data_IF_628893270402
#
_entry.id   IF_628893270402
#
_cell.length_a   1.000
_cell.length_b   1.000
_cell.length_c   1.000
_cell.angle_alpha   90.00
_cell.angle_beta   90.00
_cell.angle_gamma   90.00
#
_symmetry.space_group_name_H-M   'P 1'
#
loop_
_entity.id
_entity.type
_entity.pdbx_description
1 polymer ?
#
# COMPACT_ATOMS: atom_id res chain seq x y z
N UNK A 1 83.94 16.62 -5.76
CA UNK A 1 84.01 16.21 -4.58
C UNK A 1 83.73 17.02 -3.66
N UNK A 2 83.66 16.84 -2.44
CA UNK A 2 83.33 17.53 -1.19
C UNK A 2 82.13 18.69 -1.62
N UNK A 3 81.11 18.19 -0.64
CA UNK A 3 80.73 18.74 0.53
C UNK A 3 80.73 20.31 1.44
N UNK A 4 79.59 20.31 2.00
CA UNK A 4 79.43 21.07 3.09
C UNK A 4 77.96 21.84 3.11
N UNK A 5 77.18 21.71 3.82
CA UNK A 5 76.74 21.15 4.92
C UNK A 5 75.53 21.21 6.01
N UNK A 6 74.82 20.15 6.23
CA UNK A 6 73.49 20.39 7.06
C UNK A 6 73.59 21.42 7.78
N UNK A 7 72.02 21.76 8.35
CA UNK A 7 71.66 22.53 9.58
C UNK A 7 70.46 22.52 9.79
N UNK A 8 69.48 21.74 10.78
CA UNK A 8 68.38 21.53 11.18
C UNK A 8 67.41 22.59 11.13
N UNK A 9 65.86 22.93 10.94
CA UNK A 9 65.17 22.95 11.70
C UNK A 9 64.09 22.16 12.18
N UNK A 10 63.65 22.08 13.29
CA UNK A 10 62.80 21.32 13.42
C UNK A 10 61.48 21.86 13.57
N UNK A 11 60.27 21.73 12.62
CA UNK A 11 58.90 22.50 13.20
C UNK A 11 57.93 21.26 12.50
N UNK A 12 57.93 20.69 14.30
CA UNK A 12 56.10 20.11 14.65
C UNK A 12 55.44 20.90 14.51
N UNK A 13 53.90 20.25 14.13
CA UNK A 13 53.01 20.71 14.82
C UNK A 13 52.19 22.07 14.76
N UNK A 14 51.64 22.76 13.90
CA UNK A 14 49.97 22.93 13.61
C UNK A 14 49.40 22.36 12.52
N UNK A 15 48.04 21.60 12.62
CA UNK A 15 47.29 21.42 11.75
C UNK A 15 46.36 21.71 10.73
N UNK A 16 46.65 21.43 9.58
CA UNK A 16 45.59 21.30 8.81
C UNK A 16 45.18 20.16 8.17
N UNK A 17 44.10 19.23 8.73
CA UNK A 17 43.94 17.76 8.11
C UNK A 17 42.85 18.71 7.10
N UNK A 18 43.49 19.08 5.68
CA UNK A 18 42.60 18.89 4.78
C UNK A 18 42.15 17.57 4.38
N UNK A 19 40.95 17.18 5.13
CA UNK A 19 39.88 15.86 4.48
C UNK A 19 39.27 16.69 3.36
N UNK A 20 39.61 16.66 2.30
CA UNK A 20 38.80 17.36 1.14
C UNK A 20 38.77 15.94 -0.21
N UNK A 21 38.78 15.17 0.52
CA UNK A 21 38.15 13.97 -0.67
C UNK A 21 36.88 13.96 -1.45
N UNK A 22 37.76 14.59 -2.91
CA UNK A 22 36.88 14.19 -3.77
C UNK A 22 36.19 12.58 -3.73
N UNK A 23 34.95 12.92 -3.92
CA UNK A 23 33.82 11.36 -4.07
C UNK A 23 34.39 10.72 -5.34
N UNK A 24 34.35 9.24 -5.64
CA UNK A 24 34.64 8.87 -6.41
C UNK A 24 33.53 8.87 -7.77
N UNK A 25 34.27 8.92 -8.93
CA UNK A 25 33.12 8.66 -10.03
C UNK A 25 32.15 7.79 -9.69
N UNK A 26 32.81 6.25 -9.02
CA UNK A 26 31.71 5.47 -8.97
C UNK A 26 30.50 5.64 -8.33
N UNK A 27 31.28 6.26 -6.86
CA UNK A 27 30.16 6.86 -6.07
C UNK A 27 28.95 8.00 -6.12
N UNK A 28 29.46 8.82 -7.24
CA UNK A 28 28.61 9.65 -8.02
C UNK A 28 27.47 8.60 -9.12
N UNK A 29 28.19 8.54 -9.84
CA UNK A 29 27.43 7.10 -10.35
C UNK A 29 26.26 5.91 -9.63
N UNK A 30 26.56 5.56 -8.52
CA UNK A 30 25.61 5.06 -7.55
C UNK A 30 24.66 5.90 -7.11
N UNK A 31 24.60 7.31 -7.01
CA UNK A 31 23.72 7.70 -6.39
C UNK A 31 22.68 8.33 -7.61
N UNK A 32 23.47 8.40 -8.87
CA UNK A 32 22.58 9.20 -9.58
C UNK A 32 21.54 7.92 -10.96
N UNK A 33 20.37 7.53 -10.94
CA UNK A 33 19.54 6.64 -11.50
C UNK A 33 18.97 7.44 -12.82
N UNK A 34 19.05 6.68 -13.59
CA UNK A 34 18.08 7.35 -14.99
C UNK A 34 16.58 6.21 -14.50
N UNK A 35 15.20 7.27 -14.93
CA UNK A 35 14.29 7.03 -15.56
C UNK A 35 13.32 7.11 -16.34
N UNK A 36 13.65 5.78 -16.73
CA UNK A 36 13.16 5.78 -18.68
C UNK A 36 11.40 5.68 -18.61
N UNK A 37 10.41 6.87 -19.11
CA UNK A 37 9.10 6.92 -19.25
C UNK A 37 8.73 5.87 -20.30
N UNK A 38 8.04 4.89 -20.40
CA UNK A 38 7.31 4.03 -21.73
C UNK A 38 6.04 4.36 -21.70
N UNK A 39 5.28 4.31 -22.66
CA UNK A 39 3.77 4.26 -23.09
C UNK A 39 2.91 5.85 -22.51
N UNK A 40 4.01 6.54 -21.81
CA UNK A 40 3.48 7.62 -20.59
C UNK A 40 3.48 9.04 -22.04
N UNK A 41 2.59 9.79 -22.28
CA UNK A 41 3.10 11.24 -22.45
C UNK A 41 3.64 11.80 -21.56
N UNK A 42 4.91 12.26 -21.88
CA UNK A 42 5.33 13.31 -20.96
C UNK A 42 5.09 14.69 -20.69
N UNK A 43 4.17 14.95 -22.01
CA UNK A 43 3.23 16.53 -21.47
C UNK A 43 2.51 16.51 -20.33
N UNK A 44 1.64 15.05 -19.75
CA UNK A 44 1.20 15.49 -18.86
C UNK A 44 1.79 15.30 -17.25
N UNK A 45 2.98 14.42 -17.25
CA UNK A 45 3.83 14.47 -16.02
C UNK A 45 4.40 15.87 -15.55
N UNK A 46 3.71 15.81 -14.25
CA UNK A 46 3.69 17.02 -13.45
C UNK A 46 5.18 16.62 -12.38
N UNK A 47 5.37 15.83 -12.07
CA UNK A 47 6.29 15.94 -10.72
C UNK A 47 7.13 13.99 -10.69
N UNK A 48 7.83 13.70 -10.73
CA UNK A 48 8.66 12.87 -10.15
C UNK A 48 9.23 12.53 -8.78
N UNK A 49 8.80 12.17 -7.84
CA UNK A 49 9.59 12.14 -6.30
C UNK A 49 9.77 10.69 -5.97
N UNK A 50 10.90 10.68 -4.74
CA UNK A 50 10.85 9.81 -3.53
C UNK A 50 9.83 9.62 -2.64
N UNK A 51 9.07 8.82 -1.96
CA UNK A 51 8.41 8.84 -1.59
C UNK A 51 9.35 8.72 0.28
N UNK A 52 9.37 9.76 0.91
CA UNK A 52 10.02 9.60 2.01
C UNK A 52 9.21 9.30 3.04
N UNK A 53 8.27 9.69 3.16
CA UNK A 53 7.25 9.89 4.15
C UNK A 53 5.95 8.51 3.86
N UNK A 54 5.84 8.12 2.88
CA UNK A 54 5.28 6.83 2.57
C UNK A 54 3.69 7.20 2.61
N UNK A 55 3.47 8.73 2.12
CA UNK A 55 1.86 8.87 2.19
C UNK A 55 1.21 8.76 0.67
N UNK A 56 2.18 8.10 0.02
CA UNK A 56 1.90 8.26 -1.85
C UNK A 56 0.82 9.68 -2.12
N UNK A 57 2.07 10.83 -1.76
CA UNK A 57 1.91 11.62 -2.33
C UNK A 57 3.68 12.38 -2.60
N UNK A 58 3.26 13.31 -3.66
CA UNK A 58 4.62 13.96 -3.80
C UNK A 58 4.71 15.22 -2.95
N UNK A 59 5.68 15.09 -1.48
CA UNK A 59 5.77 15.92 -0.94
C UNK A 59 6.42 17.28 -1.53
N UNK A 60 5.99 18.49 -1.14
CA UNK A 60 6.56 19.83 -1.30
C UNK A 60 7.91 19.87 -0.73
N UNK A 61 8.53 18.77 0.29
CA UNK A 61 9.77 18.60 0.73
C UNK A 61 10.72 17.47 0.76
N UNK A 62 9.89 16.25 0.28
CA UNK A 62 10.60 15.27 -0.98
C UNK A 62 11.42 15.62 -2.29
N UNK A 63 12.42 14.84 -2.42
CA UNK A 63 13.63 14.34 -3.32
C UNK A 63 12.88 14.26 -4.47
N UNK A 64 12.40 15.58 -4.90
CA UNK A 64 11.62 15.56 -6.03
C UNK A 64 13.01 15.79 -7.53
N UNK A 65 12.52 15.03 -8.60
CA UNK A 65 13.29 14.80 -9.77
C UNK A 65 12.81 16.55 -10.16
N UNK A 66 14.23 17.45 -9.52
CA UNK A 66 14.28 18.64 -10.37
C UNK A 66 14.42 19.17 -11.44
N UNK A 67 13.45 19.20 -12.26
CA UNK A 67 13.38 20.01 -13.38
C UNK A 67 13.32 21.62 -13.31
N UNK A 68 14.10 22.11 -12.49
CA UNK A 68 14.67 23.50 -11.69
C UNK A 68 14.31 24.50 -12.80
N UNK A 69 13.43 24.55 -13.26
CA UNK A 69 12.86 26.11 -13.82
C UNK A 69 13.17 27.11 -13.09
N UNK A 70 14.20 27.72 -13.53
CA UNK A 70 14.30 29.18 -12.10
C UNK A 70 13.71 30.07 -13.12
N UNK A 71 13.35 31.05 -12.36
CA UNK A 71 11.95 32.17 -12.81
C UNK A 71 13.33 32.94 -13.74
N UNK A 72 13.02 33.02 -15.06
CA UNK A 72 13.90 33.70 -15.94
C UNK A 72 14.09 32.69 -16.52
N UNK A 73 14.51 31.05 -16.79
CA UNK A 73 14.57 30.21 -17.51
C UNK A 73 13.56 30.07 -19.40
N UNK A 74 14.11 30.66 -20.12
CA UNK A 74 13.53 30.54 -21.41
C UNK A 74 12.84 28.98 -21.74
N UNK A 75 11.98 28.84 -22.48
CA UNK A 75 11.53 27.79 -23.48
C UNK A 75 12.65 26.69 -23.95
N UNK A 76 13.92 27.69 -24.80
CA UNK A 76 14.71 26.95 -25.06
C UNK A 76 15.46 26.28 -24.16
N UNK A 77 15.71 27.13 -23.18
CA UNK A 77 17.24 26.19 -21.87
C UNK A 77 16.09 25.18 -21.47
N UNK A 78 14.65 25.11 -21.25
CA UNK A 78 14.22 24.22 -20.53
C UNK A 78 13.88 22.75 -21.46
N UNK A 79 13.65 23.36 -22.81
CA UNK A 79 14.06 22.17 -23.70
C UNK A 79 15.51 21.48 -23.27
N UNK A 80 16.65 22.47 -23.64
CA UNK A 80 17.84 21.82 -23.64
C UNK A 80 18.15 20.73 -22.36
N UNK A 81 17.42 21.25 -21.27
CA UNK A 81 17.42 20.14 -19.37
C UNK A 81 16.97 19.09 -20.14
N UNK A 82 15.85 18.89 -20.89
CA UNK A 82 15.23 17.88 -21.26
C UNK A 82 15.52 17.27 -22.28
N UNK A 83 16.05 17.89 -23.62
CA UNK A 83 16.75 17.04 -24.56
C UNK A 83 18.33 16.92 -24.95
N UNK A 84 19.15 16.94 -23.24
CA UNK A 84 20.28 16.00 -23.42
C UNK A 84 20.47 14.79 -22.82
N UNK A 85 19.19 14.30 -22.18
CA UNK A 85 19.08 13.05 -22.36
C UNK A 85 18.09 12.60 -23.44
N UNK A 86 17.98 11.30 -23.59
CA UNK A 86 17.66 10.75 -24.66
C UNK A 86 15.90 11.02 -24.20
N UNK A 87 14.71 11.45 -25.29
CA UNK A 87 13.45 11.38 -24.95
C UNK A 87 12.43 10.39 -24.43
N UNK A 88 12.24 11.33 -22.88
CA UNK A 88 11.54 10.06 -21.92
C UNK A 88 12.61 9.56 -20.97
N UNK A 89 14.03 10.07 -20.81
CA UNK A 89 14.32 9.61 -19.70
C UNK A 89 15.05 10.51 -18.59
N UNK A 90 14.72 10.62 -17.35
CA UNK A 90 15.10 11.41 -16.11
C UNK A 90 15.80 10.74 -15.76
N UNK A 91 16.34 12.16 -14.73
CA UNK A 91 17.96 11.79 -13.83
C UNK A 91 17.50 11.87 -12.29
N UNK A 92 17.99 10.97 -11.29
CA UNK A 92 17.09 11.46 -10.08
C UNK A 92 19.00 11.66 -9.43
N UNK A 93 19.42 12.22 -9.21
CA UNK A 93 20.58 12.73 -8.61
C UNK A 93 21.25 12.29 -6.74
N UNK A 94 20.04 12.27 -6.15
CA UNK A 94 20.36 11.94 -4.92
C UNK A 94 19.48 10.67 -4.21
N UNK A 95 19.54 9.62 -4.91
CA UNK A 95 18.81 8.71 -5.25
C UNK A 95 18.57 7.70 -3.99
N UNK A 96 17.83 7.51 -3.10
CA UNK A 96 17.94 6.19 -1.85
C UNK A 96 17.35 4.90 -2.54
N UNK A 97 17.61 4.05 -2.33
CA UNK A 97 17.08 2.81 -2.95
C UNK A 97 16.33 2.17 -1.54
N UNK A 98 15.80 2.48 -1.04
CA UNK A 98 14.97 2.37 0.04
C UNK A 98 13.42 2.91 0.08
N UNK A 99 13.81 4.13 -0.66
CA UNK A 99 12.19 4.74 -0.73
C UNK A 99 11.09 4.76 -2.14
N UNK A 100 10.35 4.46 -2.19
CA UNK A 100 9.06 4.43 -3.37
C UNK A 100 9.79 5.63 -4.36
N UNK A 101 9.38 5.40 -6.10
CA UNK A 101 8.93 6.39 -6.92
C UNK A 101 7.69 6.45 -7.06
N UNK A 102 7.22 7.74 -7.37
CA UNK A 102 5.70 8.35 -7.36
C UNK A 102 5.61 9.34 -8.74
N UNK A 103 5.12 9.02 -9.53
CA UNK A 103 4.89 9.77 -10.74
C UNK A 103 3.59 10.58 -10.45
N UNK A 104 3.79 11.71 -10.87
CA UNK A 104 2.58 12.60 -10.28
C UNK A 104 2.03 13.12 -11.97
N UNK A 105 0.73 13.08 -12.36
CA UNK A 105 0.32 13.22 -13.72
C UNK A 105 -0.76 14.29 -13.29
N UNK A 106 -1.12 15.26 -14.65
CA UNK A 106 -1.87 15.85 -14.56
C UNK A 106 -2.76 16.36 -16.10
N UNK A 107 -3.95 15.23 -16.14
CA UNK A 107 -4.77 15.05 -17.63
C UNK A 107 -5.84 15.44 -17.66
N UNK A 108 -6.36 16.43 -19.03
CA UNK A 108 -7.75 16.63 -18.72
C UNK A 108 -9.03 16.05 -19.46
N UNK A 109 -8.61 14.78 -19.25
CA UNK A 109 -8.83 13.57 -19.30
C UNK A 109 -9.91 12.89 -18.31
N UNK A 110 -8.86 13.03 -17.23
CA UNK A 110 -9.40 12.60 -16.09
C UNK A 110 -10.04 14.00 -14.86
N UNK A 111 -11.75 13.86 -14.50
CA UNK A 111 -12.62 15.01 -14.38
C UNK A 111 -12.08 14.70 -12.63
N UNK A 112 -11.57 14.10 -12.12
CA UNK A 112 -11.56 14.12 -10.34
C UNK A 112 -10.37 14.53 -10.24
N UNK A 113 -10.20 15.08 -8.92
CA UNK A 113 -9.05 15.37 -8.41
C UNK A 113 -7.86 16.72 -9.19
N UNK A 114 -9.08 17.61 -9.69
CA UNK A 114 -8.72 18.50 -10.95
C UNK A 114 -7.31 18.02 -12.08
N UNK A 115 -7.85 16.98 -12.04
CA UNK A 115 -7.18 16.18 -13.49
C UNK A 115 -5.69 15.26 -12.71
N UNK A 116 -5.88 15.47 -11.66
CA UNK A 116 -4.33 14.92 -10.68
C UNK A 116 -4.48 13.70 -10.52
N UNK A 117 -3.24 12.53 -10.88
CA UNK A 117 -3.53 11.42 -10.40
C UNK A 117 -1.80 10.82 -10.26
N UNK A 118 -1.86 9.24 -9.76
CA UNK A 118 -0.37 8.80 -9.54
C UNK A 118 -0.12 7.35 -9.72
N UNK A 119 0.90 7.21 -10.27
CA UNK A 119 1.77 5.85 -10.16
C UNK A 119 2.65 5.71 -9.08
N UNK A 120 2.34 4.46 -8.61
CA UNK A 120 3.66 3.84 -7.37
C UNK A 120 4.67 2.90 -7.61
N UNK A 121 6.29 3.14 -7.40
CA UNK A 121 7.06 2.65 -8.32
C UNK A 121 7.71 1.98 -7.47
N UNK A 122 8.49 0.71 -7.40
CA UNK A 122 9.38 0.21 -6.59
C UNK A 122 10.59 1.33 -6.79
N UNK A 123 11.29 1.34 -5.47
CA UNK A 123 12.66 1.39 -5.59
C UNK A 123 14.08 1.07 -6.37
N UNK A 124 14.61 1.30 -7.50
CA UNK A 124 16.01 0.70 -8.04
C UNK A 124 16.80 0.14 -6.92
N UNK A 125 16.91 -1.56 -7.39
CA UNK A 125 18.14 -1.56 -6.24
C UNK A 125 19.14 -1.26 -6.82
N UNK A 126 20.36 -1.48 -5.96
CA UNK A 126 21.76 -0.65 -5.71
C UNK A 126 22.51 -1.00 -7.09
N UNK A 127 22.18 -2.10 -7.77
CA UNK A 127 22.66 -2.64 -8.70
C UNK A 127 21.92 -2.64 -10.52
N UNK A 128 20.95 -1.85 -10.20
CA UNK A 128 19.74 -1.24 -11.61
C UNK A 128 20.16 0.16 -11.57
N UNK A 129 21.07 0.64 -12.80
CA UNK A 129 20.83 1.84 -13.21
C UNK A 129 20.36 2.59 -14.21
N UNK A 130 19.08 2.07 -14.56
CA UNK A 130 17.89 2.51 -15.08
C UNK A 130 16.73 1.83 -14.68
N UNK A 131 15.41 2.45 -14.62
CA UNK A 131 13.86 1.64 -14.06
C UNK A 131 13.03 2.55 -15.16
N UNK A 132 12.83 1.11 -15.78
CA UNK A 132 11.51 1.69 -16.64
C UNK A 132 10.22 2.30 -15.76
N UNK A 133 9.69 3.33 -16.01
CA UNK A 133 8.59 4.26 -15.73
C UNK A 133 7.14 3.64 -16.53
N UNK A 134 6.47 3.07 -16.19
CA UNK A 134 5.41 2.17 -17.32
C UNK A 134 4.15 1.85 -16.56
N UNK A 135 3.14 1.56 -17.14
CA UNK A 135 1.91 1.15 -16.35
C UNK A 135 2.03 -0.69 -16.16
N UNK A 136 2.70 -0.90 -16.67
CA UNK A 136 3.48 -2.85 -16.56
C UNK A 136 4.21 -2.78 -15.90
N UNK A 137 5.42 -2.10 -15.69
CA UNK A 137 6.35 -1.66 -14.56
C UNK A 137 5.14 -1.49 -13.07
N UNK A 138 4.60 -0.68 -12.93
CA UNK A 138 3.49 -0.47 -11.73
C UNK A 138 2.66 -1.34 -11.42
N UNK A 139 2.22 -2.53 -12.86
CA UNK A 139 1.96 -4.10 -12.03
C UNK A 139 2.88 -4.82 -11.43
N UNK A 140 3.80 -4.75 -12.53
CA UNK A 140 4.81 -5.86 -11.52
C UNK A 140 5.41 -5.09 -10.04
N UNK A 141 5.85 -3.64 -9.87
CA UNK A 141 5.97 -3.31 -8.55
C UNK A 141 4.89 -3.50 -7.57
N UNK A 142 3.62 -3.93 -8.11
CA UNK A 142 2.64 -3.87 -7.02
C UNK A 142 2.22 -5.38 -7.22
N UNK A 143 3.23 -6.27 -7.59
CA UNK A 143 3.25 -8.25 -7.67
C UNK A 143 1.95 -8.27 -7.99
N UNK A 144 1.29 -7.59 -8.65
CA UNK A 144 0.48 -8.17 -9.76
C UNK A 144 0.43 -9.17 -10.91
N UNK A 145 1.59 -9.10 -11.41
CA UNK A 145 1.92 -9.40 -12.37
C UNK A 145 3.42 -9.81 -12.50
N UNK A 146 4.11 -10.43 -13.21
CA UNK A 146 5.89 -10.52 -13.09
C UNK A 146 6.68 -10.20 -14.43
N UNK A 147 7.81 -9.61 -14.44
CA UNK A 147 8.69 -9.74 -15.43
C UNK A 147 8.48 -10.56 -16.77
N UNK A 148 8.24 -12.01 -16.23
CA UNK A 148 8.20 -12.87 -17.15
C UNK A 148 6.46 -13.40 -18.41
N UNK A 149 5.93 -12.55 -17.38
CA UNK A 149 4.39 -12.06 -17.68
C UNK A 149 4.50 -11.23 -18.72
N UNK A 150 5.36 -10.06 -19.05
CA UNK A 150 5.01 -9.37 -20.06
C UNK A 150 6.69 -9.16 -20.88
N UNK A 151 7.61 -9.98 -20.95
CA UNK A 151 8.32 -9.93 -21.79
C UNK A 151 8.32 -10.02 -22.94
N UNK A 152 7.31 -10.84 -23.46
CA UNK A 152 6.52 -10.61 -24.79
C UNK A 152 6.01 -9.81 -25.41
N UNK A 153 5.64 -8.82 -24.78
CA UNK A 153 4.99 -7.39 -24.78
C UNK A 153 5.95 -6.41 -25.19
N UNK A 154 7.58 -6.57 -24.05
CA UNK A 154 8.49 -5.60 -23.83
C UNK A 154 9.59 -6.35 -25.47
N UNK A 155 9.30 -7.45 -25.87
CA UNK A 155 9.73 -7.76 -26.84
C UNK A 155 8.97 -8.35 -28.29
N UNK A 156 8.15 -7.24 -28.58
CA UNK A 156 7.22 -7.18 -29.76
C UNK A 156 7.86 -7.02 -30.97
N UNK A 157 8.07 -7.45 -31.92
CA UNK A 157 8.76 -7.56 -33.31
C UNK A 157 8.33 -5.93 -34.07
N UNK A 158 8.00 -5.69 -33.50
CA UNK A 158 7.58 -3.90 -33.89
C UNK A 158 7.20 -3.34 -33.11
N UNK A 159 8.09 -1.99 -32.80
CA UNK A 159 8.12 -0.92 -31.91
C UNK A 159 7.03 -0.39 -32.26
N UNK A 160 6.56 0.35 -33.17
CA UNK A 160 5.46 0.75 -33.32
C UNK A 160 3.68 0.06 -33.02
N UNK A 161 3.65 -1.28 -32.88
CA UNK A 161 2.47 -2.10 -32.05
C UNK A 161 2.93 -2.24 -30.94
N UNK A 162 4.30 -2.12 -30.40
CA UNK A 162 3.89 -1.98 -28.87
C UNK A 162 4.13 -0.69 -28.39
N UNK A 163 4.24 0.16 -29.00
CA UNK A 163 4.12 2.08 -28.52
C UNK A 163 2.24 2.04 -28.56
N UNK A 164 1.69 1.58 -29.56
CA UNK A 164 0.19 1.08 -29.80
C UNK A 164 -0.57 0.64 -28.31
N UNK A 165 -0.20 -0.54 -28.28
CA UNK A 165 -0.52 -1.21 -26.76
C UNK A 165 -0.10 -0.65 -25.52
N UNK A 166 0.56 0.26 -25.75
CA UNK A 166 1.04 0.73 -23.64
C UNK A 166 0.42 1.70 -23.92
N UNK A 167 -0.08 2.60 -25.46
CA UNK A 167 -1.31 3.83 -25.52
C UNK A 167 -2.31 3.10 -25.05
N UNK A 168 -2.59 2.16 -25.39
CA UNK A 168 -3.74 1.94 -24.98
C UNK A 168 -3.85 1.27 -23.52
N UNK A 169 -3.13 0.61 -22.94
CA UNK A 169 -3.21 1.09 -21.65
C UNK A 169 -3.14 2.13 -20.81
N UNK A 170 -2.80 3.51 -21.29
CA UNK A 170 -2.37 4.68 -20.81
C UNK A 170 -3.61 5.06 -21.01
N UNK A 171 -4.75 5.08 -21.96
CA UNK A 171 -6.16 5.22 -22.02
C UNK A 171 -7.36 4.58 -21.33
N UNK A 172 -7.14 2.89 -21.59
CA UNK A 172 -8.02 2.37 -20.41
C UNK A 172 -7.78 2.67 -18.92
N UNK A 173 -6.59 3.07 -18.37
CA UNK A 173 -6.29 3.25 -16.90
C UNK A 173 -7.18 4.66 -16.73
N UNK A 174 -6.46 5.81 -17.85
CA UNK A 174 -8.19 6.67 -17.27
C UNK A 174 -9.43 6.39 -17.42
N UNK A 175 -9.42 5.74 -18.20
CA UNK A 175 -11.39 5.75 -17.87
C UNK A 175 -11.59 5.02 -16.95
N UNK A 176 -10.44 3.87 -16.56
CA UNK A 176 -10.57 3.33 -15.05
C UNK A 176 -10.95 4.02 -13.91
N UNK A 177 -9.67 4.82 -13.98
CA UNK A 177 -9.65 6.27 -12.95
C UNK A 177 -11.32 6.71 -12.87
N UNK A 178 -11.30 7.30 -13.96
CA UNK A 178 -12.33 7.85 -13.65
C UNK A 178 -14.07 7.37 -13.39
N UNK A 179 -13.74 6.16 -13.69
CA UNK A 179 -15.35 5.07 -13.27
C UNK A 179 -15.02 4.56 -11.41
N UNK A 180 -13.80 4.32 -11.32
CA UNK A 180 -14.02 4.28 -9.98
C UNK A 180 -13.75 5.35 -9.03
N UNK A 181 -13.38 6.32 -9.54
CA UNK A 181 -13.48 7.82 -8.82
C UNK A 181 -15.16 8.42 -8.56
N UNK A 182 -15.77 8.00 -9.74
CA UNK A 182 -17.12 8.33 -9.98
C UNK A 182 -17.79 7.22 -8.70
N UNK A 183 -18.04 6.42 -8.28
CA UNK A 183 -18.14 5.48 -7.03
C UNK A 183 -17.48 5.83 -5.84
N UNK A 184 -17.09 7.50 -6.03
CA UNK A 184 -16.39 7.81 -4.43
C UNK A 184 -15.06 7.07 -3.77
N UNK A 185 -13.85 6.02 -4.51
CA UNK A 185 -13.00 5.60 -4.07
C UNK A 185 -12.28 6.84 -3.56
N UNK A 186 -11.36 6.49 -2.95
CA UNK A 186 -9.96 7.15 -2.90
C UNK A 186 -9.23 7.21 -3.95
N UNK A 187 -8.48 8.34 -4.15
CA UNK A 187 -7.55 8.66 -5.02
C UNK A 187 -6.29 6.79 -5.27
N UNK A 188 -6.24 6.85 -3.72
CA UNK A 188 -5.19 5.97 -3.69
C UNK A 188 -5.97 4.28 -3.76
N UNK A 189 -6.94 3.97 -3.48
CA UNK A 189 -7.82 2.98 -3.56
C UNK A 189 -8.25 2.54 -5.16
N UNK A 190 -8.75 3.86 -5.70
CA UNK A 190 -9.14 3.94 -7.26
C UNK A 190 -7.78 3.67 -7.76
N UNK A 191 -6.68 3.58 -7.74
CA UNK A 191 -5.40 3.47 -8.45
C UNK A 191 -4.97 2.17 -8.09
N UNK A 192 -4.90 1.79 -7.21
CA UNK A 192 -4.70 0.43 -6.45
C UNK A 192 -5.08 -0.87 -7.28
N UNK A 193 -6.59 -0.42 -7.40
CA UNK A 193 -8.17 -1.39 -7.57
C UNK A 193 -7.90 -1.42 -9.38
N UNK A 194 -7.14 -0.58 -9.91
CA UNK A 194 -7.41 -0.09 -11.62
C UNK A 194 -6.16 -0.49 -12.04
N UNK A 195 -5.39 -0.88 -11.23
CA UNK A 195 -3.74 -1.22 -11.21
C UNK A 195 -3.76 -3.52 -11.18
N UNK A 196 -4.68 -3.61 -10.32
CA UNK A 196 -4.47 -4.87 -10.10
C UNK A 196 -5.78 -5.31 -10.81
N UNK A 197 -6.92 -5.04 -11.25
CA UNK A 197 -7.52 -4.85 -12.37
C UNK A 197 -7.47 -5.48 -13.71
N UNK A 198 -6.91 -3.68 -14.02
CA UNK A 198 -6.01 -4.34 -15.61
C UNK A 198 -4.89 -5.54 -15.53
N UNK A 199 -4.25 -6.01 -14.53
CA UNK A 199 -2.98 -6.91 -14.01
C UNK A 199 -4.29 -8.31 -14.58
N UNK A 200 -4.66 -8.13 -13.45
CA UNK A 200 -5.91 -9.94 -13.73
C UNK A 200 -6.18 -10.20 -15.02
N UNK A 201 -6.67 -9.05 -15.98
CA UNK A 201 -7.79 -9.37 -17.60
C UNK A 201 -6.14 -9.32 -18.03
N UNK A 202 -5.10 -8.21 -18.04
CA UNK A 202 -4.38 -9.23 -19.35
C UNK A 202 -3.58 -10.72 -18.86
N UNK A 203 -3.43 -10.61 -17.75
CA UNK A 203 -3.15 -12.25 -17.36
C UNK A 203 -4.28 -13.12 -17.64
N UNK A 204 -5.95 -12.99 -17.94
CA UNK A 204 -6.54 -14.19 -18.12
C UNK A 204 -6.89 -14.01 -19.96
N UNK A 205 -6.44 -12.82 -20.46
CA UNK A 205 -6.28 -12.80 -22.00
C UNK A 205 -4.99 -12.75 -22.60
N UNK A 206 -4.00 -13.18 -22.00
CA UNK A 206 -2.75 -13.86 -22.21
C UNK A 206 -1.93 -13.14 -22.69
N UNK A 207 -1.33 -11.82 -22.02
CA UNK A 207 -0.30 -11.63 -21.89
C UNK A 207 1.16 -11.90 -22.11
N UNK A 208 1.10 -12.88 -21.50
CA UNK A 208 2.46 -13.65 -21.56
C UNK A 208 3.00 -14.34 -22.76
N UNK A 209 1.72 -14.75 -23.47
CA UNK A 209 2.11 -15.42 -24.97
C UNK A 209 0.90 -15.28 -25.98
N UNK A 210 -0.07 -15.34 -25.40
CA UNK A 210 -1.34 -15.35 -26.74
C UNK A 210 -1.45 -13.90 -27.46
N UNK A 211 -1.68 -12.98 -26.52
CA UNK A 211 -1.62 -11.71 -26.93
C UNK A 211 -0.73 -11.20 -27.80
N UNK A 212 0.84 -11.37 -27.37
CA UNK A 212 2.28 -11.06 -28.18
C UNK A 212 1.90 -11.59 -29.13
N UNK A 213 1.76 -13.07 -29.85
CA UNK A 213 1.67 -13.60 -31.08
C UNK A 213 0.56 -14.04 -31.69
N UNK A 214 -0.66 -12.81 -30.90
CA UNK A 214 -1.83 -12.62 -31.74
C UNK A 214 -1.48 -11.06 -33.15
N UNK A 215 -0.70 -10.38 -31.78
CA UNK A 215 -0.64 -8.90 -32.21
C UNK A 215 0.63 -9.12 -33.29
N UNK A 216 2.17 -9.71 -33.22
CA UNK A 216 3.17 -10.36 -33.85
C UNK A 216 2.45 -10.87 -35.75
N UNK A 217 1.35 -11.47 -35.71
CA UNK A 217 1.08 -12.37 -36.73
C UNK A 217 -0.01 -11.37 -37.50
N UNK A 218 0.05 -10.35 -36.74
CA UNK A 218 -0.62 -9.23 -38.15
C UNK A 218 0.61 -8.96 -39.17
N UNK A 219 1.98 -8.87 -38.90
CA UNK A 219 2.86 -8.75 -39.39
C UNK A 219 2.95 -7.39 -40.15
N UNK A 220 2.61 -5.77 -39.09
CA UNK A 220 2.72 -4.87 -38.88
C UNK A 220 0.88 -4.16 -39.87
N UNK A 221 0.37 -4.68 -39.92
CA UNK A 221 -1.05 -4.56 -40.45
C UNK A 221 -1.62 -3.95 -39.83
N UNK A 222 -1.72 -2.56 -39.77
CA UNK A 222 -2.06 -1.46 -38.40
C UNK A 222 -3.69 -1.55 -38.38
N UNK A 223 -4.75 -2.12 -39.24
CA UNK A 223 -5.99 -2.30 -38.43
C UNK A 223 -6.14 -3.76 -37.52
N UNK A 224 -5.74 -4.94 -38.29
CA UNK A 224 -5.38 -5.90 -37.38
C UNK A 224 -4.91 -5.96 -36.16
N UNK A 225 -3.37 -4.80 -35.51
CA UNK A 225 -3.15 -4.65 -34.23
C UNK A 225 -4.70 -4.03 -33.45
N UNK A 226 -5.27 -2.64 -34.39
CA UNK A 226 -5.94 -1.95 -33.96
C UNK A 226 -6.97 -2.62 -33.44
N UNK A 227 -7.66 -3.32 -34.27
CA UNK A 227 -8.71 -4.18 -33.80
C UNK A 227 -8.56 -5.30 -32.84
N UNK A 228 -7.15 -5.94 -32.10
CA UNK A 228 -6.58 -6.94 -31.14
C UNK A 228 -6.66 -5.85 -29.90
N UNK A 229 -6.02 -4.43 -30.36
CA UNK A 229 -5.83 -4.01 -29.18
C UNK A 229 -6.88 -3.15 -28.54
N UNK A 230 -7.82 -3.24 -29.57
CA UNK A 230 -9.84 -2.27 -29.07
C UNK A 230 -10.08 -3.67 -28.32
N UNK A 231 -10.02 -5.43 -28.65
CA UNK A 231 -10.75 -6.07 -28.21
C UNK A 231 -9.98 -6.23 -27.07
N UNK A 232 -9.39 -6.40 -26.62
CA UNK A 232 -8.46 -6.51 -25.14
C UNK A 232 -8.74 -4.98 -24.32
N UNK A 233 -8.94 -3.58 -24.97
CA UNK A 233 -8.97 -2.29 -24.20
C UNK A 233 -10.31 -2.76 -23.72
N UNK A 234 -11.44 -3.45 -24.19
CA UNK A 234 -13.34 -3.89 -24.21
C UNK A 234 -12.91 -4.48 -22.47
N UNK A 235 -12.09 -5.19 -22.27
CA UNK A 235 -12.22 -6.62 -20.94
C UNK A 235 -11.32 -6.24 -20.11
N UNK A 236 -10.06 -4.76 -19.99
CA UNK A 236 -9.19 -4.05 -19.65
C UNK A 236 -9.87 -3.10 -18.60
N UNK A 237 -11.44 -2.46 -19.59
CA UNK A 237 -12.08 -1.35 -18.88
C UNK A 237 -13.14 -1.60 -17.77
N UNK A 238 -13.08 -1.46 -16.38
CA UNK A 238 -13.62 -1.77 -15.45
C UNK A 238 -15.18 -1.69 -15.99
N UNK A 239 -15.99 -2.28 -15.68
CA UNK A 239 -17.49 -1.87 -15.80
C UNK A 239 -17.91 -1.99 -14.25
N UNK A 240 -19.24 -1.49 -13.75
CA UNK A 240 -20.16 -1.56 -12.57
C UNK A 240 -20.07 -3.03 -12.36
N UNK A 241 -19.68 -3.89 -12.78
CA UNK A 241 -19.95 -5.62 -11.78
C UNK A 241 -18.30 -6.09 -11.63
N UNK A 242 -17.27 -5.22 -12.08
CA UNK A 242 -16.07 -5.52 -11.38
C UNK A 242 -15.30 -4.96 -9.97
N UNK A 243 -15.94 -3.74 -9.84
CA UNK A 243 -16.42 -2.97 -9.21
C UNK A 243 -15.56 -3.37 -7.76
N UNK A 244 -16.36 -4.14 -7.31
CA UNK A 244 -16.59 -4.90 -5.83
C UNK A 244 -15.32 -5.76 -6.11
N UNK A 245 -14.26 -6.18 -7.11
CA UNK A 245 -13.18 -6.56 -6.60
C UNK A 245 -11.87 -5.34 -6.64
N UNK A 246 -11.97 -4.37 -7.26
CA UNK A 246 -11.23 -3.46 -6.84
C UNK A 246 -11.71 -1.99 -5.90
N UNK A 247 -12.27 -2.84 -4.89
CA UNK A 247 -12.47 -2.39 -3.14
C UNK A 247 -11.26 -3.38 -2.41
N UNK A 248 -11.42 -4.46 -2.86
CA UNK A 248 -10.55 -5.30 -1.95
C UNK A 248 -9.23 -5.38 -1.89
N UNK A 249 -8.45 -4.90 -2.81
CA UNK A 249 -6.79 -4.67 -3.44
C UNK A 249 -5.72 -4.10 -2.45
N UNK A 250 -5.66 -4.86 -1.25
CA UNK A 250 -4.62 -5.03 -0.69
C UNK A 250 -3.46 -6.70 0.46
N UNK A 251 -4.32 -7.45 -0.82
CA UNK A 251 -4.05 -8.97 -0.43
C UNK A 251 -4.36 -9.77 -1.44
N UNK A 252 -2.74 -10.45 -1.89
CA UNK A 252 -2.37 -11.92 -2.24
C UNK A 252 -0.87 -11.40 -2.75
N UNK A 253 0.00 -12.31 -2.41
CA UNK A 253 -0.04 -14.56 -2.36
C UNK A 253 0.87 -14.75 -1.54
N UNK A 254 0.81 -16.42 -0.86
CA UNK A 254 1.67 -16.70 -1.73
C UNK A 254 1.64 -18.17 -0.31
N UNK A 255 1.24 -19.51 -1.09
CA UNK A 255 1.56 -20.35 -1.86
C UNK A 255 0.72 -21.48 -1.94
N UNK A 256 0.28 -22.08 -2.68
CA UNK A 256 0.14 -23.32 -3.46
C UNK A 256 0.63 -25.09 -3.05
N UNK A 257 -0.19 -25.82 -2.44
CA UNK A 257 0.46 -27.57 -2.30
C UNK A 257 -0.79 -28.32 -2.86
N UNK A 258 -1.06 -29.22 -3.93
CA UNK A 258 -2.06 -30.05 -4.16
C UNK A 258 -2.64 -31.15 -3.33
N UNK A 259 -4.15 -31.37 -3.41
CA UNK A 259 -4.25 -32.91 -3.87
C UNK A 259 -6.16 -33.15 -3.61
N UNK A 260 -6.44 -33.19 -4.87
CA UNK A 260 -7.83 -33.36 -5.65
C UNK A 260 -9.40 -33.84 -4.30
N UNK A 261 -10.32 -33.08 -4.67
CA UNK A 261 -11.15 -33.93 -5.75
C UNK A 261 -12.33 -33.22 -5.76
N UNK A 262 -13.02 -32.36 -7.00
CA UNK A 262 -14.48 -32.32 -6.90
C UNK A 262 -15.27 -31.03 -6.34
N UNK A 263 -15.93 -30.49 -7.30
CA UNK A 263 -17.04 -29.92 -7.63
C UNK A 263 -17.27 -28.48 -6.17
N UNK A 264 -17.32 -27.29 -6.91
CA UNK A 264 -18.25 -26.08 -6.73
C UNK A 264 -17.83 -25.05 -6.33
N UNK A 265 -17.11 -23.81 -6.51
CA UNK A 265 -16.99 -22.49 -6.42
C UNK A 265 -17.24 -21.74 -5.20
N UNK A 266 -16.15 -21.06 -4.49
CA UNK A 266 -16.07 -19.56 -4.00
C UNK A 266 -14.67 -19.70 -2.74
N UNK A 267 -13.63 -19.19 -3.58
CA UNK A 267 -12.33 -19.10 -2.87
C UNK A 267 -12.12 -17.41 -2.83
N UNK A 268 -12.79 -16.81 -1.82
CA UNK A 268 -12.26 -15.84 -1.22
C UNK A 268 -11.14 -16.44 -0.19
N UNK A 269 -9.98 -16.24 0.34
CA UNK A 269 -9.35 -16.85 1.41
C UNK A 269 -9.09 -15.83 2.51
N UNK A 270 -10.43 -16.88 3.13
CA UNK A 270 -11.10 -16.13 4.32
C UNK A 270 -9.82 -15.91 5.48
N UNK A 271 -9.26 -14.68 6.80
CA UNK A 271 -8.11 -14.72 7.24
C UNK A 271 -8.24 -15.95 8.20
N UNK A 272 -7.59 -16.50 9.06
CA UNK A 272 -7.87 -17.32 10.29
C UNK A 272 -7.32 -16.78 11.02
N UNK A 273 -8.25 -16.36 11.91
CA UNK A 273 -8.57 -15.62 13.08
C UNK A 273 -7.64 -16.54 14.08
N UNK A 274 -7.56 -17.77 14.07
CA UNK A 274 -6.19 -18.54 15.28
C UNK A 274 -5.20 -17.99 15.57
N UNK A 275 -4.45 -17.49 14.12
CA UNK A 275 -3.27 -17.45 13.62
C UNK A 275 -2.39 -16.05 14.67
N UNK A 276 -3.57 -15.05 15.04
CA UNK A 276 -3.21 -13.58 15.48
C UNK A 276 -3.26 -14.15 17.60
N UNK A 277 -3.43 -15.32 18.05
CA UNK A 277 -3.29 -15.69 19.10
C UNK A 277 -1.85 -16.30 19.47
N UNK A 278 -0.88 -15.01 19.55
CA UNK A 278 0.53 -15.29 20.08
C UNK A 278 0.83 -15.40 21.18
N UNK A 279 1.60 -16.48 21.77
CA UNK A 279 2.33 -16.42 22.61
C UNK A 279 2.95 -15.24 22.98
N UNK A 280 2.60 -14.24 24.08
CA UNK A 280 3.38 -12.86 24.01
C UNK A 280 3.18 -11.65 23.20
N UNK A 281 1.53 -12.15 23.03
CA UNK A 281 0.86 -10.76 22.07
C UNK A 281 0.90 -9.88 22.95
N UNK A 282 0.52 -8.26 23.07
CA UNK A 282 0.66 -7.21 23.33
C UNK A 282 -0.62 -6.25 22.53
N UNK A 283 -1.70 -6.85 23.02
CA UNK A 283 -3.11 -5.85 22.33
C UNK A 283 -3.29 -4.26 22.69
N UNK A 284 -3.53 -3.40 21.66
CA UNK A 284 -3.40 -2.01 21.94
C UNK A 284 -5.28 -1.25 21.31
N UNK A 285 -5.64 -1.25 22.54
CA UNK A 285 -7.06 -0.24 22.07
C UNK A 285 -7.42 0.83 21.79
N UNK A 286 -7.91 1.94 20.69
CA UNK A 286 -7.60 3.12 20.36
C UNK A 286 -9.15 3.40 20.36
N UNK A 287 -9.28 4.44 21.08
CA UNK A 287 -11.16 4.65 21.05
C UNK A 287 -11.11 6.18 20.45
N UNK A 288 -11.90 6.35 19.81
CA UNK A 288 -12.35 7.60 18.74
C UNK A 288 -13.74 7.72 19.64
N UNK A 289 -14.31 8.68 20.18
CA UNK A 289 -15.56 8.78 20.75
C UNK A 289 -16.54 9.83 19.36
N UNK A 290 -17.77 9.66 18.44
CA UNK A 290 -18.13 9.55 17.75
C UNK A 290 -19.40 10.38 18.77
N UNK A 291 -19.85 11.62 18.21
CA UNK A 291 -20.77 12.00 18.78
C UNK A 291 -20.56 13.40 20.46
N UNK A 292 -19.53 13.42 21.28
CA UNK A 292 -19.27 14.08 21.84
C UNK A 292 -18.51 15.48 21.44
N UNK A 293 -18.92 16.21 21.54
CA UNK A 293 -18.23 17.91 21.25
C UNK A 293 -17.68 17.98 21.97
N UNK A 294 -17.49 17.46 23.35
CA UNK A 294 -16.24 18.08 24.60
C UNK A 294 -15.54 17.29 24.77
N UNK A 295 -15.22 15.74 23.77
CA UNK A 295 -14.36 14.83 23.97
C UNK A 295 -13.20 15.04 23.44
N UNK A 296 -11.95 15.58 24.29
CA UNK A 296 -10.84 14.97 23.03
C UNK A 296 -10.53 13.39 22.75
N UNK A 297 -9.96 13.37 21.83
CA UNK A 297 -9.45 11.68 21.71
C UNK A 297 -8.92 11.25 22.99
N UNK A 298 -8.96 10.11 23.08
CA UNK A 298 -8.67 9.60 24.37
C UNK A 298 -8.11 8.04 24.38
N UNK A 299 -6.68 8.29 24.17
CA UNK A 299 -5.79 6.88 24.07
C UNK A 299 -6.08 5.95 25.58
N UNK A 300 -5.87 4.89 25.34
CA UNK A 300 -6.27 4.03 26.40
C UNK A 300 -5.29 2.56 26.38
N UNK A 301 -4.37 2.69 26.69
CA UNK A 301 -3.73 1.71 26.12
C UNK A 301 -3.73 0.11 27.29
N UNK A 302 -3.97 -0.94 27.41
CA UNK A 302 -4.72 -2.02 27.58
C UNK A 302 -3.88 -3.27 27.53
N UNK A 303 -2.46 -3.37 28.07
CA UNK A 303 -1.94 -4.44 28.00
C UNK A 303 -2.68 -5.89 28.19
N UNK A 304 -2.70 -6.54 27.65
CA UNK A 304 -3.06 -8.48 28.08
C UNK A 304 -1.78 -9.10 28.13
N UNK A 305 -1.54 -10.20 28.72
CA UNK A 305 -1.22 -11.76 28.50
C UNK A 305 -1.63 -12.52 27.97
N UNK A 306 -0.90 -13.79 27.13
CA UNK A 306 -1.90 -14.79 26.65
C UNK A 306 -1.32 -16.07 26.95
N UNK A 307 -2.05 -16.98 27.08
CA UNK A 307 -1.62 -18.49 28.17
C UNK A 307 -2.49 -18.74 27.04
N UNK A 308 -1.65 -19.99 25.85
CA UNK A 308 -2.28 -21.15 25.05
C UNK A 308 -1.86 -22.54 25.19
N UNK A 309 -3.05 -23.11 25.94
CA UNK A 309 -2.85 -24.66 25.68
C UNK A 309 -3.69 -25.39 24.94
N UNK A 310 -3.10 -26.32 24.32
CA UNK A 310 -3.56 -27.05 22.75
C UNK A 310 -4.77 -25.95 22.33
N UNK A 311 -6.12 -26.22 22.45
CA UNK A 311 -6.83 -25.23 21.62
C UNK A 311 -7.52 -24.51 22.73
N UNK A 312 -7.25 -24.08 23.59
CA UNK A 312 -7.96 -22.97 24.21
C UNK A 312 -6.62 -21.87 24.38
N UNK A 313 -7.27 -20.83 24.60
CA UNK A 313 -6.15 -19.31 24.53
C UNK A 313 -6.78 -18.37 25.54
N UNK A 314 -5.77 -18.20 27.13
CA UNK A 314 -6.58 -17.58 28.07
C UNK A 314 -5.54 -15.76 27.57
N UNK A 315 -6.44 -15.05 27.47
CA UNK A 315 -6.04 -14.03 27.88
C UNK A 315 -6.12 -13.12 28.70
N UNK A 316 -5.51 -12.33 29.65
CA UNK A 316 -5.47 -11.75 30.64
C UNK A 316 -5.27 -9.96 30.86
N UNK A 317 -6.49 -9.34 30.70
CA UNK A 317 -5.85 -7.93 30.54
C UNK A 317 -5.72 -7.10 32.13
N UNK A 318 -4.93 -6.13 32.48
CA UNK A 318 -4.70 -5.86 33.61
C UNK A 318 -5.33 -4.35 33.26
N UNK A 319 -6.22 -3.68 34.49
CA UNK A 319 -6.95 -3.05 34.08
C UNK A 319 -6.55 -2.15 35.84
N UNK A 320 -5.24 -1.20 36.02
CA UNK A 320 -4.71 -0.64 36.80
C UNK A 320 -3.71 -2.21 37.84
N UNK A 321 -3.71 -1.66 39.05
CA UNK A 321 -2.61 -2.34 39.88
C UNK A 321 -3.64 -3.77 40.24
N UNK A 322 -4.41 -4.07 40.48
CA UNK A 322 -5.63 -4.63 41.45
C UNK A 322 -6.69 -5.17 40.54
N UNK A 323 -6.72 -4.85 39.52
CA UNK A 323 -8.32 -5.76 39.09
C UNK A 323 -7.71 -6.92 37.70
N UNK A 324 -7.24 -7.84 37.68
CA UNK A 324 -7.38 -8.80 35.85
C UNK A 324 -8.42 -8.67 35.93
N UNK A 325 -8.77 -8.85 34.50
CA UNK A 325 -10.01 -9.15 33.49
C UNK A 325 -9.41 -10.75 32.95
N UNK A 326 -9.95 -12.04 32.62
CA UNK A 326 -9.52 -13.11 31.78
C UNK A 326 -10.52 -13.68 31.12
N UNK A 327 -10.06 -13.52 29.80
CA UNK A 327 -11.65 -14.31 28.99
C UNK A 327 -10.60 -15.48 28.23
N UNK A 328 -11.49 -16.84 28.26
CA UNK A 328 -10.82 -17.61 27.84
C UNK A 328 -11.48 -18.01 26.39
N UNK A 329 -10.92 -17.87 25.25
CA UNK A 329 -11.16 -18.65 23.98
C UNK A 329 -11.05 -20.28 23.88
N UNK A 330 -11.88 -20.17 22.92
CA UNK A 330 -11.47 -22.20 22.71
C UNK A 330 -12.15 -22.17 20.88
N UNK A 331 -10.45 -22.26 20.51
CA UNK A 331 -10.08 -22.51 19.32
C UNK A 331 -11.50 -23.73 18.26
N UNK A 332 -12.04 -24.08 17.67
CA UNK A 332 -12.57 -25.18 17.10
C UNK A 332 -12.03 -24.94 15.70
N UNK A 333 -12.13 -26.24 14.64
CA UNK A 333 -12.05 -26.06 13.58
C UNK A 333 -12.61 -25.01 12.88
N UNK A 334 -14.20 -24.61 12.82
CA UNK A 334 -14.48 -23.61 12.05
C UNK A 334 -14.81 -22.40 12.78
N UNK A 335 -14.87 -22.37 13.85
CA UNK A 335 -15.46 -21.14 15.25
C UNK A 335 -14.59 -21.05 16.43
N UNK A 336 -14.83 -20.01 17.07
CA UNK A 336 -13.94 -19.69 17.69
C UNK A 336 -15.07 -18.92 19.15
N UNK A 337 -14.68 -19.41 20.31
CA UNK A 337 -16.06 -19.06 21.62
C UNK A 337 -15.39 -18.30 22.32
N UNK A 338 -15.79 -17.55 22.97
CA UNK A 338 -15.37 -16.89 24.53
C UNK A 338 -15.75 -16.97 25.27
N UNK A 339 -14.98 -17.21 26.58
CA UNK A 339 -15.81 -17.11 27.99
C UNK A 339 -15.17 -15.96 28.76
N UNK A 340 -16.21 -15.22 29.09
CA UNK A 340 -15.67 -13.92 30.51
C UNK A 340 -15.75 -13.91 31.77
N UNK A 341 -16.34 -12.78 32.24
CA UNK A 341 -16.67 -13.06 33.39
C UNK A 341 -18.21 -13.26 34.01
N UNK A 342 -18.53 -13.42 34.50
CA UNK A 342 -19.96 -13.95 35.59
C UNK A 342 -21.05 -12.62 34.89
N UNK A 343 -21.68 -12.91 33.71
CA UNK A 343 -22.58 -12.14 33.37
C UNK A 343 -22.40 -11.54 31.90
N UNK A 344 -21.25 -11.42 31.14
CA UNK A 344 -21.11 -11.49 30.14
C UNK A 344 -21.43 -13.00 29.19
N UNK A 345 -22.09 -12.40 28.09
CA UNK A 345 -22.40 -13.23 26.89
C UNK A 345 -21.60 -12.90 25.78
N UNK A 346 -20.92 -14.08 24.78
CA UNK A 346 -20.33 -13.95 24.04
C UNK A 346 -21.03 -14.60 22.61
N UNK A 347 -21.25 -14.45 21.71
CA UNK A 347 -21.57 -15.13 19.98
C UNK A 347 -20.37 -15.66 19.56
N UNK A 348 -20.63 -17.32 19.57
CA UNK A 348 -19.16 -17.97 18.92
C UNK A 348 -19.49 -17.04 16.99
N UNK A 349 -18.45 -16.49 17.08
CA UNK A 349 -17.59 -16.20 15.51
C UNK A 349 -17.04 -17.30 14.57
N UNK A 350 -16.99 -17.10 13.46
CA UNK A 350 -16.09 -18.20 12.22
C UNK A 350 -14.72 -17.60 12.82
N UNK A 351 -14.36 -18.92 12.53
CA UNK A 351 -12.68 -19.12 12.43
C UNK A 351 -12.13 -18.24 11.54
N UNK A 352 -12.90 -18.59 10.25
CA UNK A 352 -12.44 -17.86 9.23
C UNK A 352 -13.26 -17.10 9.02
N UNK A 353 -12.55 -15.77 8.86
CA UNK A 353 -13.52 -14.13 8.36
C UNK A 353 -12.75 -13.79 6.88
N UNK A 354 -14.17 -12.79 6.38
CA UNK A 354 -13.43 -11.87 5.40
C UNK A 354 -13.97 -10.77 6.08
N UNK A 355 -13.85 -9.79 4.73
CA UNK A 355 -13.62 -7.95 5.57
C UNK A 355 -15.05 -7.86 5.53
N UNK A 356 -15.63 -7.05 7.08
CA UNK A 356 -16.58 -6.72 7.35
C UNK A 356 -17.84 -8.21 8.55
N UNK A 357 -16.72 -9.10 8.03
CA UNK A 357 -17.34 -10.24 8.98
C UNK A 357 -17.42 -9.68 10.61
N UNK A 358 -18.06 -9.88 11.77
CA UNK A 358 -18.51 -9.79 12.91
C UNK A 358 -16.70 -10.85 13.56
N UNK A 359 -15.89 -10.18 14.13
CA UNK A 359 -14.79 -10.62 14.89
C UNK A 359 -14.69 -10.60 16.10
N UNK A 360 -15.97 -10.04 16.87
CA UNK A 360 -16.18 -10.00 18.15
C UNK A 360 -17.61 -9.18 18.43
N UNK A 361 -18.33 -10.11 19.38
CA UNK A 361 -19.81 -9.77 19.60
C UNK A 361 -20.25 -10.18 21.19
N UNK A 362 -19.92 -9.12 21.99
CA UNK A 362 -20.50 -8.92 23.01
C UNK A 362 -21.22 -8.11 23.88
N UNK A 363 -22.97 -8.61 24.38
CA UNK A 363 -23.69 -8.08 25.53
C UNK A 363 -23.22 -7.90 26.56
N UNK A 364 -22.89 -6.86 27.54
CA UNK A 364 -22.39 -6.49 28.68
C UNK A 364 -23.73 -5.67 29.57
N UNK A 365 -23.23 -5.49 31.07
CA UNK A 365 -24.15 -5.13 31.87
C UNK A 365 -23.38 -5.13 33.61
N UNK A 366 -23.82 -4.25 33.70
CA UNK A 366 -23.00 -4.21 35.44
C UNK A 366 -24.10 -3.00 36.25
N UNK A 367 -23.18 -2.54 37.21
CA UNK A 367 -23.67 -1.64 38.12
C UNK A 367 -22.41 -0.90 38.70
N UNK A 368 -22.08 0.29 38.76
CA UNK A 368 -21.35 1.48 39.38
C UNK A 368 -21.55 1.67 40.32
N UNK A 369 -21.27 2.66 41.29
CA UNK A 369 -21.72 3.92 42.53
C UNK A 369 -22.37 5.15 41.19
N UNK A 370 -22.42 4.80 39.95
CA UNK A 370 -23.13 5.89 39.62
C UNK A 370 -24.61 5.60 38.69
N UNK A 371 -24.52 4.50 38.89
CA UNK A 371 -26.19 3.40 38.67
C UNK A 371 -25.63 2.23 38.08
N UNK A 372 -26.92 1.67 37.21
CA UNK A 372 -26.35 0.37 36.27
C UNK A 372 -26.11 0.89 35.01
N UNK A 373 -25.83 -0.14 34.09
CA UNK A 373 -25.19 0.38 32.37
C UNK A 373 -25.26 -1.63 32.30
N UNK A 374 -26.07 -1.49 30.67
CA UNK A 374 -25.93 -2.32 29.75
C UNK A 374 -25.78 -1.97 28.31
N UNK A 375 -24.92 -2.64 27.76
CA UNK A 375 -24.60 -2.33 26.00
C UNK A 375 -24.22 -3.47 25.57
N UNK A 376 -23.93 -3.01 24.04
CA UNK A 376 -23.67 -4.66 23.23
C UNK A 376 -21.96 -3.47 22.86
N UNK A 377 -21.06 -4.12 22.23
CA UNK A 377 -20.02 -3.98 21.50
C UNK A 377 -19.67 -4.89 20.25
N UNK A 378 -19.89 -4.73 19.15
CA UNK A 378 -20.13 -5.50 18.20
C UNK A 378 -18.36 -5.00 16.95
N UNK A 379 -17.48 -5.77 16.81
CA UNK A 379 -15.87 -5.25 16.08
C UNK A 379 -16.38 -6.49 15.15
N UNK A 380 -16.23 -5.61 13.90
CA UNK A 380 -16.25 -6.02 12.67
C UNK A 380 -14.73 -6.03 12.06
N UNK A 381 -13.77 -7.14 11.19
CA UNK A 381 -12.75 -7.14 11.04
C UNK A 381 -13.28 -5.94 9.56
N UNK A 382 -11.69 -5.30 9.29
CA UNK A 382 -11.72 -3.89 8.72
C UNK A 382 -10.62 -4.19 7.64
N UNK A 383 -9.50 -4.15 7.82
CA UNK A 383 -8.58 -4.75 7.25
C UNK A 383 -7.17 -5.44 7.78
N UNK A 384 -6.04 -6.41 6.99
CA UNK A 384 -4.82 -6.56 7.57
C UNK A 384 -4.17 -5.44 7.42
N UNK A 385 -3.47 -5.29 7.73
CA UNK A 385 -2.55 -3.98 7.75
C UNK A 385 -1.13 -4.42 7.94
N UNK A 386 0.04 -4.08 7.56
CA UNK A 386 1.73 -4.24 8.09
C UNK A 386 2.46 -3.71 8.70
N UNK A 387 1.96 -2.20 9.10
CA UNK A 387 2.34 -1.74 10.01
C UNK A 387 1.16 -0.67 10.44
N UNK A 388 1.23 0.00 11.57
CA UNK A 388 0.38 0.61 12.69
C UNK A 388 1.71 1.65 13.35
N UNK A 389 1.16 3.29 13.07
CA UNK A 389 1.64 4.31 13.57
C UNK A 389 0.55 5.43 14.42
N UNK A 390 0.71 5.13 15.52
CA UNK A 390 -0.07 6.23 16.46
C UNK A 390 0.27 6.40 17.35
N UNK A 391 0.63 7.63 18.00
CA UNK A 391 0.73 8.30 19.54
C UNK A 391 1.96 8.27 19.86
N UNK A 392 3.28 7.80 18.99
CA UNK A 392 4.20 7.58 19.76
C UNK A 392 4.08 6.43 19.61
N UNK A 393 3.83 5.04 18.97
CA UNK A 393 3.70 3.43 18.92
C UNK A 393 4.26 3.35 17.39
N UNK A 394 4.85 2.42 16.98
CA UNK A 394 5.42 1.83 15.89
C UNK A 394 5.27 0.46 16.03
N UNK A 395 3.87 0.00 15.01
CA UNK A 395 4.52 -2.08 14.77
C UNK A 395 4.42 -1.63 13.57
N UNK A 396 5.54 -3.58 12.95
CA UNK A 396 5.15 -3.80 11.59
C UNK A 396 5.07 -5.15 12.22
N UNK A 397 4.49 -5.75 11.12
CA UNK A 397 4.10 -7.20 10.86
C UNK A 397 2.29 -7.45 10.43
N UNK A 398 1.58 -8.67 10.49
CA UNK A 398 0.23 -8.76 10.40
C UNK A 398 -0.42 -8.32 11.53
N UNK A 399 -1.05 -7.65 11.63
CA UNK A 399 -1.97 -6.69 12.32
C UNK A 399 -3.01 -6.98 11.79
N UNK A 400 -4.67 -7.30 13.07
CA UNK A 400 -5.79 -7.80 12.69
C UNK A 400 -6.59 -6.06 12.88
N UNK A 401 -6.81 -5.33 12.08
CA UNK A 401 -7.37 -3.99 11.90
C UNK A 401 -9.16 -4.06 12.48
N UNK A 402 -9.69 -4.21 13.58
CA UNK A 402 -11.17 -4.37 13.67
C UNK A 402 -11.58 -2.78 13.94
N UNK A 403 -12.36 -2.58 13.41
CA UNK A 403 -13.88 -1.50 13.89
C UNK A 403 -14.98 -2.27 14.84
N UNK A 404 -14.78 -1.60 15.88
CA UNK A 404 -15.72 -1.84 16.81
C UNK A 404 -16.76 -0.76 17.26
N UNK A 405 -17.79 -1.38 16.67
CA UNK A 405 -19.37 -0.22 17.40
C UNK A 405 -19.55 -0.88 18.47
N UNK A 406 -20.24 0.47 19.58
CA UNK A 406 -20.33 0.19 20.79
C UNK A 406 -21.78 1.28 21.31
N UNK A 407 -22.52 0.40 21.41
CA UNK A 407 -23.75 0.94 21.65
C UNK A 407 -24.33 0.58 23.54
N UNK A 408 -23.94 1.89 24.23
CA UNK A 408 -24.09 1.74 25.75
C UNK A 408 -25.25 2.47 26.23
N UNK A 409 -26.21 2.21 27.05
CA UNK A 409 -27.27 2.62 28.10
C UNK A 409 -26.96 2.75 29.30
N UNK A 410 -26.84 3.66 30.09
CA UNK A 410 -26.44 4.39 31.40
C UNK A 410 -28.06 4.39 32.20
N UNK A 411 -28.10 3.93 33.30
CA UNK A 411 -29.76 3.99 34.16
C UNK A 411 -28.83 4.57 34.95
N UNK A 412 -29.27 6.23 36.26
CA UNK A 412 -28.85 6.77 36.40
C UNK A 412 -30.28 7.13 37.64
N UNK A 413 -30.27 7.72 39.28
CA UNK A 413 -31.24 8.33 39.54
C UNK A 413 -31.85 9.45 38.85
N UNK A 414 -31.16 10.30 38.11
CA UNK A 414 -31.22 11.64 37.05
C UNK A 414 -31.53 11.37 35.85
N UNK A 415 -31.44 9.93 35.57
CA UNK A 415 -32.03 9.80 34.22
C UNK A 415 -31.66 8.56 33.36
N UNK A 416 -32.19 8.19 32.58
CA UNK A 416 -31.61 7.22 30.94
C UNK A 416 -30.52 8.40 29.90
N UNK A 417 -28.95 7.84 29.64
CA UNK A 417 -28.37 7.84 29.15
C UNK A 417 -27.82 7.16 28.38
N UNK A 418 -27.76 7.72 26.61
CA UNK A 418 -27.38 6.45 25.31
C UNK A 418 -25.82 7.04 25.06
N UNK A 419 -25.01 6.30 24.76
CA UNK A 419 -23.32 6.60 24.08
C UNK A 419 -23.35 4.99 23.39
N UNK A 420 -23.01 5.89 21.81
CA UNK A 420 -22.55 5.65 21.06
C UNK A 420 -21.14 5.82 21.02
N UNK A 421 -20.28 4.71 20.65
CA UNK A 421 -18.56 4.73 20.27
C UNK A 421 -18.32 3.95 18.96
N UNK A 422 -17.42 4.50 18.75
CA UNK A 422 -16.47 4.10 17.81
C UNK A 422 -15.09 3.53 18.19
N UNK A 423 -14.37 2.40 17.81
CA UNK A 423 -13.21 1.95 18.04
C UNK A 423 -12.18 1.22 17.55
N UNK A 424 -11.20 1.73 17.29
CA UNK A 424 -10.05 0.84 16.08
C UNK A 424 -9.30 0.04 17.29
N UNK A 425 -9.00 -1.21 17.15
CA UNK A 425 -8.41 -2.47 17.75
C UNK A 425 -7.68 -2.98 17.29
N UNK A 426 -6.50 -3.21 17.23
CA UNK A 426 -5.28 -3.29 16.92
C UNK A 426 -4.50 -4.28 17.65
#
# INVERSE_FOLDING_TARGET
>A
MKKFLWLLSIVSMLGLASCGGGSSEEAKALLQKILNLVGIPQSIVVNICQDENRDGICGASELQVEVAINQGDSAEDIWQKITNTEEGKYLLETYDSTLPILVEFQDSDVHSDDGNFMLHFDGLTNTQEEKELSILESMIDAEHITEQNVQAIRDLDNQKDQDKFYKVLFQDLKTNINTLKDRNLTSTTAMSGNIQEMANELLENGVTEELPNKINSCSGDDACVDKILEEISNELIIHDKEIVGAEDTNSTEINSAETNSTETNSSSSKVDLSKYFSKESTIKNFTKKEDDPYSEESISSTSSKVEISGNSVRQIYQYGSDNEHTTTFLINEDTITATGKEGDVYEPISRYIDIGDTTFSQTYSGSDEYGSYSGTMICTFNSLIESFSHGGYEYSGDILEEKCDSDSTRFTEDGTYRYKYGLYRY
#
